data_IF_898810711494
#
_entry.id   IF_898810711494
#
_cell.length_a   1.000
_cell.length_b   1.000
_cell.length_c   1.000
_cell.angle_alpha   90.00
_cell.angle_beta   90.00
_cell.angle_gamma   90.00
#
_symmetry.space_group_name_H-M   'P 1'
#
loop_
_entity.id
_entity.type
_entity.pdbx_description
1 polymer ?
#
# COMPACT_ATOMS: atom_id res chain seq x y z
N UNK A 1 2.03 37.49 -20.74
CA UNK A 1 3.05 36.82 -19.52
C UNK A 1 4.12 37.02 -20.22
N UNK A 2 5.37 37.73 -19.45
CA UNK A 2 6.65 37.86 -19.97
C UNK A 2 7.42 36.23 -19.61
N UNK A 3 7.96 35.69 -20.10
CA UNK A 3 9.08 34.42 -19.56
C UNK A 3 9.53 34.95 -18.33
N UNK A 4 9.67 34.06 -17.57
CA UNK A 4 10.40 34.36 -16.34
C UNK A 4 11.35 33.15 -16.58
N UNK A 5 12.89 33.55 -16.28
CA UNK A 5 14.24 32.32 -16.59
C UNK A 5 14.47 31.66 -15.36
N UNK A 6 14.01 30.50 -15.60
CA UNK A 6 13.92 29.60 -14.42
C UNK A 6 15.47 29.48 -14.02
N UNK A 7 15.69 29.53 -12.64
CA UNK A 7 17.34 29.50 -12.55
C UNK A 7 17.96 28.37 -12.53
N UNK A 8 17.04 26.85 -12.46
CA UNK A 8 17.13 25.77 -12.86
C UNK A 8 15.68 25.02 -13.31
N UNK A 9 15.73 23.48 -13.40
CA UNK A 9 14.74 23.25 -13.39
C UNK A 9 13.43 22.90 -14.76
N UNK A 10 12.54 22.09 -14.66
CA UNK A 10 10.94 22.37 -15.32
C UNK A 10 9.88 23.15 -14.92
N UNK A 11 9.26 23.83 -15.44
CA UNK A 11 7.88 24.05 -15.32
C UNK A 11 6.89 24.01 -16.00
N UNK A 12 6.26 23.30 -15.86
CA UNK A 12 5.15 23.00 -17.11
C UNK A 12 3.62 23.11 -16.22
N UNK A 13 2.94 24.25 -17.34
CA UNK A 13 1.54 24.56 -16.84
C UNK A 13 0.68 23.81 -17.94
N UNK A 14 -0.14 23.43 -17.52
CA UNK A 14 -1.49 22.59 -18.50
C UNK A 14 -2.99 23.60 -18.61
N UNK A 15 -2.85 24.11 -19.73
CA UNK A 15 -4.44 24.85 -19.36
C UNK A 15 -5.35 23.99 -20.52
N UNK A 16 -6.57 25.09 -20.60
CA UNK A 16 -8.25 23.98 -20.62
C UNK A 16 -7.88 22.50 -20.99
N UNK A 17 -7.82 21.52 -20.43
CA UNK A 17 -7.69 20.38 -19.87
C UNK A 17 -8.59 19.75 -20.72
N UNK A 18 -8.48 18.90 -21.80
CA UNK A 18 -9.75 18.26 -22.44
C UNK A 18 -10.35 18.90 -23.94
N UNK A 19 -9.62 20.55 -24.22
CA UNK A 19 -10.69 21.24 -25.00
C UNK A 19 -10.63 20.83 -26.27
N UNK A 20 -9.19 19.96 -26.66
CA UNK A 20 -9.18 19.15 -28.00
C UNK A 20 -10.37 17.88 -28.24
N UNK A 21 -10.92 17.36 -26.38
CA UNK A 21 -11.24 15.96 -26.38
C UNK A 21 -12.30 16.23 -26.01
N UNK A 22 -13.48 16.43 -26.80
CA UNK A 22 -14.80 16.77 -25.51
C UNK A 22 -15.24 15.82 -25.06
N UNK A 23 -15.19 14.58 -25.92
CA UNK A 23 -15.72 13.38 -25.39
C UNK A 23 -15.36 13.02 -23.61
N UNK A 24 -13.60 13.40 -23.63
CA UNK A 24 -12.96 13.03 -22.34
C UNK A 24 -13.44 13.86 -21.39
N UNK A 25 -14.20 15.36 -21.94
CA UNK A 25 -14.40 16.36 -20.58
C UNK A 25 -15.29 15.40 -20.06
N UNK A 26 -16.93 14.46 -20.35
CA UNK A 26 -17.52 14.06 -20.12
C UNK A 26 -17.21 13.47 -18.85
N UNK A 27 -16.09 12.81 -18.71
CA UNK A 27 -15.95 12.26 -17.84
C UNK A 27 -15.30 12.55 -16.32
N UNK A 28 -15.18 13.93 -16.50
CA UNK A 28 -14.61 14.56 -15.69
C UNK A 28 -15.66 14.40 -14.58
N UNK A 29 -14.88 14.12 -12.79
CA UNK A 29 -16.04 13.80 -11.41
C UNK A 29 -16.21 15.47 -11.53
N UNK A 30 -17.27 15.82 -10.40
CA UNK A 30 -16.97 16.51 -9.62
C UNK A 30 -15.54 17.72 -9.48
N UNK A 31 -15.86 18.81 -9.12
CA UNK A 31 -14.12 19.69 -8.73
C UNK A 31 -13.52 19.28 -7.58
N UNK A 32 -14.68 18.77 -7.00
CA UNK A 32 -13.74 17.81 -5.10
C UNK A 32 -13.33 16.88 -5.62
N UNK A 33 -14.01 16.47 -6.27
CA UNK A 33 -13.61 14.56 -6.48
C UNK A 33 -12.09 15.00 -7.47
N UNK A 34 -12.31 15.66 -8.20
CA UNK A 34 -11.00 15.72 -8.82
C UNK A 34 -9.39 16.38 -8.08
N UNK A 35 -9.88 17.22 -7.58
CA UNK A 35 -9.13 17.95 -6.27
C UNK A 35 -8.36 16.93 -5.68
N UNK A 36 -9.79 15.80 -4.83
CA UNK A 36 -9.48 14.98 -3.85
C UNK A 36 -8.27 13.89 -4.74
N UNK A 37 -8.55 13.51 -5.75
CA UNK A 37 -7.62 12.77 -6.59
C UNK A 37 -6.57 13.23 -6.84
N UNK A 38 -6.22 13.97 -6.81
CA UNK A 38 -4.72 15.40 -7.09
C UNK A 38 -4.16 14.90 -5.76
N UNK A 39 -4.87 15.88 -4.59
CA UNK A 39 -4.51 15.36 -3.28
C UNK A 39 -4.04 14.37 -3.43
N UNK A 40 -4.86 13.12 -3.11
CA UNK A 40 -4.47 11.75 -2.67
C UNK A 40 -3.17 11.16 -3.64
N UNK A 41 -3.22 11.38 -4.94
CA UNK A 41 -1.31 10.81 -5.99
C UNK A 41 -0.39 12.08 -5.26
N UNK A 42 -0.58 13.00 -5.20
CA UNK A 42 0.58 14.06 -4.81
C UNK A 42 1.06 13.18 -2.95
N UNK A 43 -0.14 12.64 -2.20
CA UNK A 43 0.31 12.32 -0.99
C UNK A 43 0.99 11.06 -1.14
N UNK A 44 0.81 10.01 -2.29
CA UNK A 44 1.64 8.88 -2.28
C UNK A 44 2.87 8.85 -3.06
N UNK A 45 3.11 10.46 -3.97
CA UNK A 45 4.47 10.26 -4.32
C UNK A 45 4.99 10.72 -2.76
N UNK A 46 4.48 11.65 -1.81
CA UNK A 46 5.17 12.32 -0.66
C UNK A 46 5.52 11.05 0.19
N UNK A 47 4.56 10.44 0.12
CA UNK A 47 5.03 8.75 1.07
C UNK A 47 6.43 8.15 0.75
N UNK A 48 6.66 8.10 -0.69
CA UNK A 48 7.39 7.24 -1.38
C UNK A 48 8.82 8.03 -1.19
N UNK A 49 9.01 9.23 -1.39
CA UNK A 49 9.75 10.66 -1.69
C UNK A 49 10.14 10.94 -0.30
N UNK A 50 10.85 10.75 0.69
CA UNK A 50 10.84 11.70 2.06
C UNK A 50 11.60 12.97 2.08
N UNK A 51 12.71 12.43 1.09
CA UNK A 51 13.87 13.40 1.32
C UNK A 51 13.52 14.92 -0.06
N UNK A 52 12.48 14.39 -0.72
CA UNK A 52 11.62 15.66 -1.15
C UNK A 52 11.01 16.63 -0.88
N UNK A 53 10.80 17.77 -1.01
CA UNK A 53 9.85 18.86 -0.83
C UNK A 53 7.99 18.57 -1.38
N UNK A 54 7.28 18.39 -1.20
CA UNK A 54 6.12 18.93 -2.12
C UNK A 54 4.98 20.00 -1.15
N UNK A 55 4.76 21.16 -1.98
CA UNK A 55 3.92 21.31 -1.70
C UNK A 55 2.77 21.54 -3.26
N UNK A 56 1.24 21.33 -2.32
CA UNK A 56 0.25 22.10 -3.32
C UNK A 56 -1.19 23.21 -2.69
N UNK A 57 -1.30 23.96 -3.43
CA UNK A 57 -2.24 24.88 -3.53
C UNK A 57 -3.10 24.22 -4.58
N UNK A 58 -4.71 24.67 -4.74
CA UNK A 58 -5.87 24.72 -5.02
C UNK A 58 -6.72 26.45 -4.60
N UNK A 59 -6.82 26.92 -5.76
CA UNK A 59 -7.37 28.12 -5.96
C UNK A 59 -6.79 28.86 -4.87
N UNK A 60 -5.29 29.22 -4.69
CA UNK A 60 -4.30 29.85 -4.36
C UNK A 60 -4.01 29.89 -2.53
N UNK A 61 -5.31 28.70 -1.91
CA UNK A 61 -5.32 28.39 -0.66
C UNK A 61 -3.89 27.07 -0.72
N UNK A 62 -3.09 26.99 0.33
CA UNK A 62 -2.07 25.84 0.68
C UNK A 62 -3.13 24.91 1.73
N UNK A 63 -3.14 23.25 0.35
CA UNK A 63 -3.48 22.54 0.95
C UNK A 63 -2.81 21.71 2.31
N UNK A 64 -1.30 21.23 1.46
CA UNK A 64 -0.17 21.01 2.10
C UNK A 64 0.71 21.89 1.73
N UNK A 65 2.20 21.23 2.80
CA UNK A 65 3.51 21.57 2.07
C UNK A 65 4.69 20.83 3.43
N UNK A 66 4.73 19.78 2.54
CA UNK A 66 5.99 18.62 3.23
C UNK A 66 7.38 19.69 2.73
N UNK A 67 8.19 19.62 4.26
CA UNK A 67 9.08 19.46 3.81
C UNK A 67 9.72 18.24 3.46
N UNK A 68 11.12 18.32 3.48
CA UNK A 68 12.25 17.42 3.55
C UNK A 68 12.20 16.70 4.75
N UNK A 69 12.38 15.91 4.38
CA UNK A 69 12.65 14.67 6.07
C UNK A 69 13.51 13.49 6.02
N UNK A 70 14.15 13.48 7.28
CA UNK A 70 15.38 12.63 7.28
C UNK A 70 14.65 11.03 6.83
N UNK A 71 13.72 10.41 7.42
CA UNK A 71 12.96 9.18 7.43
C UNK A 71 11.69 9.32 6.16
N UNK A 72 11.31 8.20 6.35
CA UNK A 72 10.47 8.00 5.55
C UNK A 72 9.20 7.95 6.75
N UNK A 73 9.24 7.68 8.33
CA UNK A 73 7.97 7.72 9.68
C UNK A 73 8.34 9.45 9.69
N UNK A 74 9.08 10.15 9.59
CA UNK A 74 9.05 11.14 9.88
C UNK A 74 8.10 12.03 8.61
N UNK A 75 8.23 11.48 7.57
CA UNK A 75 7.31 12.01 6.27
C UNK A 75 5.75 11.48 6.81
N UNK A 76 5.80 10.14 6.98
CA UNK A 76 4.21 9.41 7.39
C UNK A 76 3.54 11.17 8.21
N UNK A 77 4.61 11.08 9.39
CA UNK A 77 3.88 11.45 10.84
C UNK A 77 3.25 13.25 10.40
N UNK A 78 3.85 13.81 8.95
CA UNK A 78 3.32 14.99 8.48
C UNK A 78 2.46 14.82 8.04
N UNK A 79 2.00 13.72 7.09
CA UNK A 79 1.01 13.13 6.05
C UNK A 79 -0.23 13.03 6.82
N UNK A 80 -1.17 14.66 7.15
CA UNK A 80 -2.55 14.68 8.08
C UNK A 80 -3.40 14.03 7.57
N UNK A 81 -3.42 12.94 6.56
CA UNK A 81 -4.60 11.93 6.15
C UNK A 81 -4.70 10.64 6.89
N UNK A 82 -3.26 10.56 6.91
CA UNK A 82 -3.47 9.16 8.01
C UNK A 82 -3.54 9.20 9.18
N UNK A 83 -4.30 11.20 9.54
CA UNK A 83 -4.54 11.07 11.01
C UNK A 83 -3.84 11.55 12.28
N UNK A 84 -3.99 12.31 12.82
CA UNK A 84 -3.54 12.54 14.36
C UNK A 84 -3.04 11.67 15.02
N UNK A 85 -1.99 11.57 15.62
CA UNK A 85 -1.67 10.41 16.55
C UNK A 85 -1.27 8.48 15.69
N UNK A 86 -1.44 8.85 13.82
CA UNK A 86 -0.95 7.63 13.27
C UNK A 86 0.38 7.19 13.79
N UNK A 87 0.91 8.11 13.74
CA UNK A 87 2.66 7.85 14.28
C UNK A 87 2.70 7.24 15.77
N UNK A 88 2.18 8.05 16.73
CA UNK A 88 2.25 7.34 17.94
C UNK A 88 1.22 5.85 18.34
N UNK A 89 0.77 6.10 17.35
CA UNK A 89 -0.76 4.56 17.56
C UNK A 89 -0.31 3.75 16.37
N UNK A 90 1.26 3.69 15.82
CA UNK A 90 1.67 2.99 14.89
C UNK A 90 2.94 1.67 15.05
N UNK A 91 2.86 0.61 14.36
CA UNK A 91 3.91 0.00 14.83
C UNK A 91 5.13 -0.12 13.51
N UNK A 92 6.20 0.29 13.44
CA UNK A 92 7.01 -0.04 12.73
C UNK A 92 7.05 -1.47 11.81
N UNK A 93 7.14 -1.89 10.77
CA UNK A 93 7.22 -3.23 10.03
C UNK A 93 8.86 -3.55 9.14
N UNK A 94 9.61 -4.63 9.44
CA UNK A 94 10.43 -4.89 8.92
C UNK A 94 10.64 -6.44 8.94
N UNK A 95 10.29 -7.19 7.72
CA UNK A 95 10.24 -8.20 7.61
C UNK A 95 10.94 -8.50 6.08
N UNK A 96 11.66 -10.32 6.32
CA UNK A 96 12.22 -10.24 5.14
C UNK A 96 12.06 -11.81 5.03
N UNK A 97 11.52 -12.55 3.83
CA UNK A 97 10.92 -13.75 3.52
C UNK A 97 11.16 -13.81 1.71
N UNK A 98 11.87 -14.87 1.48
CA UNK A 98 12.18 -15.66 -0.11
C UNK A 98 12.28 -14.25 -0.99
N UNK A 99 13.42 -13.26 -0.97
CA UNK A 99 13.64 -12.47 -1.39
C UNK A 99 12.89 -10.76 -1.28
N UNK A 100 11.82 -11.25 -0.53
CA UNK A 100 10.95 -10.11 -0.56
C UNK A 100 11.08 -9.23 0.93
N UNK A 101 11.59 -7.91 0.86
CA UNK A 101 11.72 -6.96 2.07
C UNK A 101 10.49 -6.32 2.07
N UNK A 102 9.67 -6.43 3.07
CA UNK A 102 8.29 -5.71 3.50
C UNK A 102 8.68 -4.37 4.91
N UNK A 103 8.96 -3.53 4.48
CA UNK A 103 8.92 -1.98 5.57
C UNK A 103 7.98 -1.52 5.82
N UNK A 104 7.44 -0.89 6.79
CA UNK A 104 6.74 0.19 7.00
C UNK A 104 6.09 0.90 8.12
N UNK A 105 4.76 1.12 8.21
CA UNK A 105 3.99 1.34 9.71
C UNK A 105 2.74 0.88 9.39
N UNK A 106 2.23 -0.02 10.35
CA UNK A 106 0.92 -0.70 10.97
C UNK A 106 -0.06 0.44 11.67
N UNK A 107 -1.04 0.63 11.88
CA UNK A 107 -1.73 0.94 12.81
C UNK A 107 -2.21 -0.10 13.95
N UNK A 108 -2.51 0.37 15.28
CA UNK A 108 -2.87 -0.81 16.25
C UNK A 108 -4.11 -0.62 15.75
N UNK A 109 -5.05 -2.08 16.42
CA UNK A 109 -6.52 -2.09 16.10
C UNK A 109 -7.11 -1.59 16.39
N UNK A 110 -7.00 -0.28 17.77
CA UNK A 110 -8.24 1.04 17.82
C UNK A 110 -8.02 1.68 16.76
N UNK A 111 -7.24 1.73 15.90
CA UNK A 111 -7.19 2.92 15.03
C UNK A 111 -7.73 2.59 13.50
N UNK A 112 -8.91 2.21 13.66
CA UNK A 112 -8.97 1.72 12.44
C UNK A 112 -10.77 2.60 11.46
N UNK A 113 -10.97 2.35 10.70
CA UNK A 113 -12.08 3.13 9.60
C UNK A 113 -12.80 1.89 8.78
N UNK A 114 -14.08 2.84 8.26
CA UNK A 114 -15.12 1.84 7.76
C UNK A 114 -14.80 1.76 6.27
N UNK A 115 -13.81 1.96 5.93
CA UNK A 115 -12.84 1.60 4.73
C UNK A 115 -11.42 1.81 4.42
N UNK A 116 -11.27 0.89 3.11
CA UNK A 116 -9.79 0.52 2.94
C UNK A 116 -8.67 1.28 2.22
N UNK A 117 -9.51 2.75 2.35
CA UNK A 117 -8.84 3.71 1.37
C UNK A 117 -7.40 4.32 1.99
N UNK A 118 -7.30 4.21 3.28
CA UNK A 118 -5.99 4.14 4.60
C UNK A 118 -4.81 3.12 4.40
N UNK A 119 -5.18 2.02 3.63
CA UNK A 119 -3.88 1.28 2.71
C UNK A 119 -3.49 1.41 2.29
N UNK A 120 -2.05 2.27 2.13
CA UNK A 120 -1.04 2.12 1.06
C UNK A 120 -0.37 0.74 1.04
N UNK A 121 -0.08 0.53 -0.26
CA UNK A 121 1.14 -0.41 -0.75
C UNK A 121 1.79 0.13 -1.81
N UNK A 122 2.92 -0.04 -1.30
CA UNK A 122 3.79 0.34 -2.63
C UNK A 122 4.66 -0.89 -2.72
N UNK A 123 5.01 -0.99 -4.25
CA UNK A 123 6.02 -2.43 -4.72
C UNK A 123 6.80 -1.61 -5.31
N UNK A 124 8.25 -1.68 -5.33
CA UNK A 124 9.49 -0.92 -5.92
C UNK A 124 9.18 0.39 -5.73
N UNK A 125 8.81 1.22 -4.81
CA UNK A 125 8.55 2.73 -5.01
C UNK A 125 7.05 3.13 -5.80
N UNK A 126 6.42 2.02 -6.44
CA UNK A 126 5.48 2.38 -7.11
C UNK A 126 4.11 2.09 -6.06
N UNK A 127 2.98 3.38 -6.03
CA UNK A 127 1.81 3.14 -5.32
C UNK A 127 1.18 1.78 -6.24
N UNK A 128 0.99 0.92 -5.26
CA UNK A 128 -0.16 -0.17 -5.90
C UNK A 128 -1.32 -0.48 -5.52
N UNK A 129 -2.39 -0.54 -6.11
CA UNK A 129 -3.72 -0.76 -5.48
C UNK A 129 -4.10 -2.47 -6.15
N UNK A 130 -4.10 -3.12 -4.80
CA UNK A 130 -4.27 -4.78 -5.24
C UNK A 130 -5.52 -5.02 -4.12
N UNK A 131 -6.79 -5.70 -4.74
CA UNK A 131 -7.55 -6.34 -3.71
C UNK A 131 -7.13 -7.87 -2.88
N UNK A 132 -6.27 -8.43 -3.36
CA UNK A 132 -5.37 -9.60 -2.53
C UNK A 132 -4.40 -8.66 -1.19
N UNK A 133 -3.68 -7.56 -1.68
CA UNK A 133 -3.01 -7.05 -0.71
C UNK A 133 -4.11 -6.50 0.30
N UNK A 134 -5.19 -5.85 0.06
CA UNK A 134 -6.13 -5.72 1.06
C UNK A 134 -6.92 -6.58 1.60
N UNK A 135 -7.01 -7.53 1.44
CA UNK A 135 -7.36 -8.78 1.79
C UNK A 135 -6.61 -9.34 2.39
N UNK A 136 -5.22 -9.47 2.65
CA UNK A 136 -3.96 -10.24 3.15
C UNK A 136 -3.69 -8.81 4.43
N UNK A 137 -4.08 -7.69 4.28
CA UNK A 137 -3.89 -6.76 5.78
C UNK A 137 -5.23 -7.21 6.73
N UNK A 138 -6.48 -7.22 6.05
CA UNK A 138 -7.70 -7.82 6.43
C UNK A 138 -7.62 -8.70 7.37
N UNK A 139 -6.70 -9.76 6.28
CA UNK A 139 -7.24 -11.13 7.49
C UNK A 139 -5.94 -11.20 8.52
N UNK A 140 -5.17 -10.47 8.31
CA UNK A 140 -4.06 -10.12 9.11
C UNK A 140 -4.35 -9.66 10.39
N UNK A 141 -5.65 -9.19 10.39
CA UNK A 141 -5.94 -7.96 11.63
C UNK A 141 -7.29 -8.57 11.87
N UNK A 142 -7.75 -9.95 11.57
CA UNK A 142 -9.54 -10.31 11.47
C UNK A 142 -9.42 -10.63 12.44
N UNK A 143 -8.47 -10.85 14.04
CA UNK A 143 -8.85 -11.31 15.14
C UNK A 143 -8.37 -9.98 16.06
N UNK A 144 -8.55 -8.68 15.57
CA UNK A 144 -8.40 -7.68 16.63
C UNK A 144 -9.46 -6.43 15.58
N UNK A 145 -9.80 -6.36 14.59
CA UNK A 145 -10.40 -5.63 14.52
C UNK A 145 -11.73 -6.19 13.73
N UNK A 146 -13.43 -5.30 13.81
CA UNK A 146 -14.43 -5.76 13.31
C UNK A 146 -14.75 -6.15 12.15
N UNK A 147 -15.12 -7.09 11.57
CA UNK A 147 -15.28 -7.54 9.69
C UNK A 147 -15.66 -6.17 9.28
N UNK A 148 -15.81 -5.22 9.23
CA UNK A 148 -16.48 -4.15 8.55
C UNK A 148 -15.14 -3.00 8.93
N UNK A 149 -14.61 -3.07 9.39
CA UNK A 149 -12.97 -2.16 10.04
C UNK A 149 -12.26 -2.62 9.00
N UNK A 150 -11.51 -1.38 8.39
CA UNK A 150 -9.96 -1.79 8.49
C UNK A 150 -8.57 -0.35 9.05
N UNK A 151 -7.57 -1.50 8.99
CA UNK A 151 -6.44 -0.50 9.77
C UNK A 151 -6.05 0.70 8.71
N UNK A 152 -5.12 1.62 9.33
CA UNK A 152 -4.78 2.14 8.57
C UNK A 152 -3.28 1.73 8.62
N UNK A 153 -3.05 1.25 7.08
CA UNK A 153 -1.41 0.67 6.96
C UNK A 153 -0.49 1.56 5.85
N UNK A 154 0.10 1.52 6.04
CA UNK A 154 1.68 2.01 4.96
C UNK A 154 2.53 1.01 4.65
N UNK A 155 2.83 -0.10 4.12
CA UNK A 155 3.88 -0.82 3.58
C UNK A 155 4.67 -0.50 2.33
N UNK A 156 5.84 -0.87 2.67
CA UNK A 156 6.33 -0.79 1.42
C UNK A 156 6.75 -2.19 0.89
N UNK A 157 7.09 -2.86 0.14
CA UNK A 157 7.17 -3.78 -0.70
C UNK A 157 8.55 -3.93 -2.05
N UNK A 158 9.66 -4.67 -1.18
CA UNK A 158 10.54 -4.83 -2.12
C UNK A 158 10.73 -5.90 -2.66
N UNK A 159 11.01 -6.15 -4.03
CA UNK A 159 11.24 -7.38 -4.39
C UNK A 159 12.07 -7.82 -5.86
N UNK A 160 12.53 -8.59 -6.45
CA UNK A 160 13.03 -8.65 -7.81
C UNK A 160 11.83 -8.70 -8.98
N UNK A 161 12.80 -7.69 -9.79
CA UNK A 161 11.28 -6.87 -10.79
C UNK A 161 11.19 -8.00 -11.81
N UNK A 162 11.57 -9.48 -12.18
CA UNK A 162 11.21 -10.37 -12.54
C UNK A 162 10.13 -11.26 -11.94
N UNK A 163 9.65 -10.60 -10.43
CA UNK A 163 8.81 -11.65 -9.77
C UNK A 163 7.22 -10.39 -9.81
N UNK A 164 7.67 -9.68 -10.34
CA UNK A 164 6.36 -8.44 -10.98
C UNK A 164 6.46 -7.79 -11.78
N UNK A 165 5.34 -7.96 -12.77
CA UNK A 165 5.02 -7.34 -13.99
C UNK A 165 4.11 -6.03 -13.76
N UNK A 166 4.56 -5.08 -13.98
CA UNK A 166 3.54 -3.31 -13.88
C UNK A 166 2.71 -3.40 -14.87
N UNK A 167 3.26 -3.53 -16.52
CA UNK A 167 2.95 -3.28 -17.14
C UNK A 167 1.41 -3.78 -17.61
N UNK A 168 0.29 -4.29 -16.66
CA UNK A 168 -0.48 -5.00 -16.99
C UNK A 168 -1.39 -3.90 -17.21
N UNK A 169 -2.28 -2.76 -16.70
CA UNK A 169 -3.08 -1.84 -16.90
C UNK A 169 -2.49 -0.52 -17.40
N UNK A 170 -3.29 -0.06 -18.18
CA UNK A 170 -2.83 1.93 -18.76
C UNK A 170 -2.96 2.80 -17.80
N UNK A 171 -3.48 2.41 -16.79
CA UNK A 171 -2.95 3.25 -15.04
C UNK A 171 -1.78 2.96 -14.62
N UNK A 172 -1.49 1.32 -14.74
CA UNK A 172 -0.29 1.35 -13.80
C UNK A 172 -0.54 0.83 -12.30
N UNK A 173 -1.51 0.78 -11.95
CA UNK A 173 -2.24 0.90 -10.68
C UNK A 173 -2.27 -0.61 -10.04
N UNK A 174 -2.15 -1.20 -11.02
CA UNK A 174 -2.59 -3.01 -10.63
C UNK A 174 -0.69 -3.66 -11.02
N UNK A 175 -0.68 -4.87 -10.15
CA UNK A 175 0.61 -5.64 -10.53
C UNK A 175 -0.33 -6.76 -10.89
N UNK A 176 0.70 -7.48 -11.85
CA UNK A 176 0.69 -9.25 -11.51
C UNK A 176 2.12 -9.44 -11.00
N UNK A 177 1.49 -10.14 -9.70
CA UNK A 177 2.96 -10.97 -9.18
C UNK A 177 3.26 -12.19 -9.55
N UNK A 178 3.90 -13.01 -9.86
CA UNK A 178 4.35 -14.20 -10.70
C UNK A 178 3.82 -15.49 -9.43
N UNK A 179 3.75 -14.97 -8.06
CA UNK A 179 3.64 -15.83 -7.24
C UNK A 179 2.48 -15.01 -5.96
N UNK A 180 1.68 -15.00 -6.28
CA UNK A 180 0.52 -14.06 -5.56
C UNK A 180 0.19 -14.99 -4.08
N UNK A 181 0.25 -15.96 -3.63
CA UNK A 181 0.43 -17.16 -2.33
C UNK A 181 1.38 -16.52 -1.72
N UNK A 182 2.75 -16.64 -2.38
CA UNK A 182 3.46 -16.09 -1.48
C UNK A 182 3.30 -14.35 -0.38
N UNK A 183 3.18 -13.88 -1.68
CA UNK A 183 2.79 -12.28 -1.18
C UNK A 183 2.09 -11.92 -0.65
N UNK A 184 0.90 -12.70 -0.38
CA UNK A 184 0.07 -13.19 0.59
C UNK A 184 0.61 -13.30 2.02
N UNK A 185 0.83 -14.44 1.88
CA UNK A 185 1.81 -15.32 3.17
C UNK A 185 2.84 -13.75 3.68
N UNK A 186 3.70 -13.49 3.27
CA UNK A 186 4.52 -12.64 3.50
C UNK A 186 4.14 -11.44 3.89
N UNK A 187 3.10 -10.32 3.65
CA UNK A 187 2.23 -9.73 3.65
C UNK A 187 1.59 -9.81 5.26
N UNK A 188 0.81 -11.19 5.50
CA UNK A 188 -0.09 -11.29 6.43
C UNK A 188 0.95 -11.54 7.82
N UNK A 189 1.80 -12.42 7.16
CA UNK A 189 3.12 -12.85 8.43
C UNK A 189 3.73 -11.42 8.83
N UNK A 190 3.94 -10.47 8.26
CA UNK A 190 4.36 -9.46 8.56
C UNK A 190 4.00 -8.51 9.27
N UNK A 191 2.41 -8.26 9.22
CA UNK A 191 1.83 -7.80 10.03
C UNK A 191 1.30 -8.23 11.03
N UNK A 192 1.61 -9.51 11.58
CA UNK A 192 0.98 -10.52 12.60
C UNK A 192 2.10 -10.42 13.70
N UNK A 193 3.34 -10.41 12.72
CA UNK A 193 4.54 -10.00 13.76
C UNK A 193 4.42 -9.14 14.78
N UNK A 194 4.56 -7.97 13.75
CA UNK A 194 4.70 -6.46 14.07
C UNK A 194 3.21 -6.63 15.38
N UNK A 195 2.32 -7.01 15.14
CA UNK A 195 1.17 -6.82 16.37
C UNK A 195 1.53 -7.37 16.92
N UNK A 196 2.14 -8.92 16.99
CA UNK A 196 2.72 -9.57 18.20
C UNK A 196 3.43 -9.02 19.54
N UNK A 197 4.62 -8.27 18.61
CA UNK A 197 5.70 -7.44 19.57
C UNK A 197 4.50 -6.78 20.36
N UNK A 198 3.75 -6.08 20.24
CA UNK A 198 3.05 -5.30 20.95
C UNK A 198 1.86 -5.54 22.26
N UNK A 199 1.90 -6.29 21.22
CA UNK A 199 0.14 -7.37 22.08
C UNK A 199 0.79 -8.64 23.05
N UNK A 200 2.02 -8.65 23.43
CA UNK A 200 2.65 -9.26 24.39
C UNK A 200 2.20 -10.95 24.60
N UNK A 201 1.82 -11.12 23.44
CA UNK A 201 1.01 -12.66 23.24
C UNK A 201 2.11 -13.86 22.74
N UNK A 202 2.30 -14.43 22.81
CA UNK A 202 2.80 -15.52 22.55
C UNK A 202 2.15 -16.45 21.47
N UNK A 203 1.80 -15.94 20.20
CA UNK A 203 1.23 -16.45 19.01
C UNK A 203 1.61 -17.23 18.88
N UNK A 204 1.49 -18.70 18.90
CA UNK A 204 2.01 -19.89 17.61
C UNK A 204 1.14 -19.61 15.85
N UNK A 205 2.16 -19.01 15.02
CA UNK A 205 1.71 -18.98 13.66
C UNK A 205 1.43 -20.22 13.58
N UNK A 206 0.26 -21.07 13.59
CA UNK A 206 -0.59 -21.90 13.15
C UNK A 206 -0.77 -21.17 11.34
N UNK A 207 0.08 -22.03 10.75
CA UNK A 207 -0.60 -21.73 8.91
C UNK A 207 -1.32 -21.94 7.78
N UNK A 208 -2.01 -22.15 9.21
CA UNK A 208 -3.74 -23.21 7.79
C UNK A 208 -4.66 -22.02 7.56
N UNK A 209 -3.37 -21.44 6.07
CA UNK A 209 -4.34 -20.21 5.71
C UNK A 209 -5.50 -20.85 4.82
N UNK A 210 -6.18 -22.34 4.86
CA UNK A 210 -7.18 -23.45 4.24
C UNK A 210 -8.46 -22.47 4.36
N UNK A 211 -8.66 -21.37 5.20
CA UNK A 211 -9.70 -21.18 5.94
C UNK A 211 -10.16 -19.52 5.32
N UNK A 212 -9.06 -18.90 4.49
CA UNK A 212 -8.86 -17.20 4.17
C UNK A 212 -9.38 -17.52 2.80
N UNK A 213 -10.50 -16.53 2.84
CA UNK A 213 -11.53 -16.62 1.61
C UNK A 213 -10.74 -16.55 0.36
N UNK A 214 -9.67 -15.36 0.25
CA UNK A 214 -8.37 -15.19 -0.66
C UNK A 214 -7.79 -16.33 -1.01
N UNK A 215 -7.69 -17.07 -0.06
CA UNK A 215 -7.35 -18.71 -0.71
C UNK A 215 -8.09 -19.72 -1.01
N UNK A 216 -9.40 -19.75 -0.46
CA UNK A 216 -10.70 -20.37 -1.04
C UNK A 216 -11.42 -19.85 -2.59
N UNK A 217 -11.43 -19.01 -2.36
CA UNK A 217 -11.25 -17.96 -3.72
C UNK A 217 -10.57 -18.45 -5.02
N UNK A 218 -9.22 -18.79 -4.64
CA UNK A 218 -8.17 -18.32 -5.19
C UNK A 218 -7.29 -20.10 -5.67
N UNK A 219 -6.89 -20.54 -4.50
CA UNK A 219 -6.35 -21.61 -5.26
C UNK A 219 -7.22 -23.37 -5.56
N UNK A 220 -8.75 -23.22 -4.74
CA UNK A 220 -9.49 -23.96 -4.97
C UNK A 220 -9.74 -24.27 -6.89
N UNK A 221 -9.28 -22.73 -7.32
CA UNK A 221 -9.62 -23.00 -8.62
C UNK A 221 -8.09 -23.84 -9.67
N UNK A 222 -7.36 -23.73 -8.62
CA UNK A 222 -5.92 -24.55 -9.44
C UNK A 222 -6.01 -25.77 -9.50
N UNK A 223 -6.73 -25.89 -8.45
CA UNK A 223 -6.94 -27.84 -8.80
C UNK A 223 -7.59 -28.18 -9.79
N UNK A 224 -8.02 -27.64 -10.37
CA UNK A 224 -8.93 -28.09 -11.88
C UNK A 224 -8.14 -27.44 -12.98
N UNK A 225 -6.94 -26.76 -12.75
CA UNK A 225 -6.11 -26.73 -13.70
C UNK A 225 -4.66 -27.73 -13.74
N UNK A 226 -4.69 -28.85 -13.69
CA UNK A 226 -4.02 -29.62 -14.04
C UNK A 226 -2.07 -30.10 -13.68
N UNK A 227 -2.16 -28.94 -13.07
CA UNK A 227 -0.44 -28.77 -12.79
C UNK A 227 0.18 -29.33 -11.31
N UNK A 228 0.55 -30.96 -11.56
CA UNK A 228 0.82 -31.07 -10.35
C UNK A 228 2.10 -30.30 -9.50
N UNK A 229 1.41 -30.06 -8.61
CA UNK A 229 2.15 -29.48 -6.66
C UNK A 229 2.86 -30.55 -6.53
N UNK A 230 4.37 -30.08 -6.33
CA UNK A 230 4.91 -31.17 -5.78
C UNK A 230 4.70 -30.99 -4.16
N UNK A 231 4.23 -32.26 -3.39
CA UNK A 231 3.61 -32.63 -1.85
C UNK A 231 5.36 -32.13 -0.78
N UNK A 232 5.04 -30.91 -0.55
CA UNK A 232 5.90 -30.37 0.61
C UNK A 232 6.04 -31.19 1.31
N UNK A 233 6.23 -32.29 2.17
CA UNK A 233 6.10 -32.88 3.88
C UNK A 233 7.33 -32.04 4.34
N UNK A 234 6.38 -31.35 5.67
CA UNK A 234 7.43 -31.07 6.42
C UNK A 234 7.83 -31.81 7.97
N UNK A 235 9.48 -31.91 7.63
CA UNK A 235 9.85 -32.50 8.60
C UNK A 235 9.89 -31.88 9.87
N UNK A 236 9.36 -32.18 10.82
CA UNK A 236 9.56 -31.39 12.31
C UNK A 236 11.05 -31.47 12.92
N UNK A 237 11.61 -30.52 13.06
CA UNK A 237 13.14 -30.83 13.85
C UNK A 237 12.73 -31.56 15.80
N UNK A 238 13.77 -32.85 15.44
CA UNK A 238 13.60 -33.03 16.98
C UNK A 238 14.14 -32.64 17.81
N UNK A 239 13.72 -32.65 19.05
CA UNK A 239 14.28 -31.54 19.68
C UNK A 239 15.28 -32.87 20.85
N UNK A 240 16.81 -32.57 21.40
CA UNK A 240 17.45 -33.35 22.12
C UNK A 240 17.87 -31.54 23.14
#
# INVERSE_FOLDING_TARGET
MIPNPLSCGTYIEVRDLFFATPNRLKFLKTEKAEVQSIIDIVNKLAMVNHDIKFSLCVDGKQVFKYLKQQSEIDRLAEIKILGMGFYENSLPVHFVENMITLTGCVGIPTLSRGKSSLIYTFVNGRPIYDNMLVGAVRYAYSDFIEREKYPIVVLYINMPYDQVDTNVHPNKSEVRFQDKRLIYKVVVNAIKNALAVKMNNKFRFDHNFSDDPFVKDNIAKVKDSGVNVPSFQFLAPSLH
#
